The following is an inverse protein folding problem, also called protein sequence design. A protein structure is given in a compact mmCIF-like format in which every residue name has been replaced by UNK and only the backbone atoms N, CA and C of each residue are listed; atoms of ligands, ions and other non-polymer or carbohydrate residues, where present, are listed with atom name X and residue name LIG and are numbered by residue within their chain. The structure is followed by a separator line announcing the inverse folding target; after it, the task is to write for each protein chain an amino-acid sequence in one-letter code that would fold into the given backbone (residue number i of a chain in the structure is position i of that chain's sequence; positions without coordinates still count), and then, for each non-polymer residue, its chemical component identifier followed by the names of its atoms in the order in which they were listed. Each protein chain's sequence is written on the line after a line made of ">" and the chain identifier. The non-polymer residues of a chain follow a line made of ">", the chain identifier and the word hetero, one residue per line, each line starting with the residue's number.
data_IF_890813477601
#
_entry.id   IF_890813477601
#
_cell.length_a   1.000
_cell.length_b   1.000
_cell.length_c   1.000
_cell.angle_alpha   90.00
_cell.angle_beta   90.00
_cell.angle_gamma   90.00
#
_symmetry.space_group_name_H-M   'P 1'
#
loop_
_entity.id
_entity.type
_entity.pdbx_description
1 polymer ?
#
# COMPACT_ATOMS: atom_id res chain seq x y z
N UNK A 1 -16.70 78.53 -1.96
CA UNK A 1 -17.02 77.45 -0.59
C UNK A 1 -18.29 76.69 -1.82
N UNK A 2 -18.31 75.50 -1.89
CA UNK A 2 -19.40 74.48 -2.34
C UNK A 2 -19.27 72.92 -2.99
N UNK A 3 -19.36 72.25 -2.00
CA UNK A 3 -19.31 70.99 -2.44
C UNK A 3 -19.86 70.33 -3.42
N UNK A 4 -19.74 69.42 -4.20
CA UNK A 4 -21.12 68.65 -5.14
C UNK A 4 -21.33 67.37 -4.57
N UNK A 5 -22.83 67.13 -4.40
CA UNK A 5 -23.44 65.97 -3.95
C UNK A 5 -22.92 64.36 -4.08
N UNK A 6 -23.39 63.42 -2.93
CA UNK A 6 -23.13 62.53 -2.99
C UNK A 6 -23.71 61.62 -4.01
N UNK A 7 -23.54 60.91 -4.48
CA UNK A 7 -24.31 60.13 -5.74
C UNK A 7 -23.95 58.55 -5.87
N UNK A 8 -25.27 58.35 -4.73
CA UNK A 8 -25.35 56.74 -4.94
C UNK A 8 -25.87 56.04 -5.93
N UNK A 9 -24.97 54.89 -6.46
CA UNK A 9 -26.19 54.06 -7.52
C UNK A 9 -24.56 53.38 -7.73
N UNK A 10 -25.07 51.50 -7.24
CA UNK A 10 -24.85 50.51 -8.12
C UNK A 10 -23.44 49.41 -7.66
N UNK A 11 -23.40 49.04 -6.77
CA UNK A 11 -22.40 48.16 -6.14
C UNK A 11 -22.81 46.55 -6.93
N UNK A 12 -22.09 46.69 -7.97
CA UNK A 12 -21.56 45.23 -8.85
C UNK A 12 -20.62 44.55 -8.50
N UNK A 13 -20.42 43.19 -8.07
CA UNK A 13 -19.22 42.50 -7.38
C UNK A 13 -18.85 41.60 -8.93
N UNK A 14 -17.68 41.34 -9.34
CA UNK A 14 -17.48 40.31 -10.09
C UNK A 14 -15.77 40.09 -9.26
N UNK A 15 -16.18 38.81 -8.75
CA UNK A 15 -14.96 37.97 -8.16
C UNK A 15 -14.86 37.29 -8.80
N UNK A 16 -13.38 37.94 -9.97
CA UNK A 16 -13.09 36.66 -10.63
C UNK A 16 -11.39 35.99 -10.09
N UNK A 17 -11.16 34.98 -9.92
CA UNK A 17 -10.34 34.75 -9.87
C UNK A 17 -9.95 33.85 -8.16
N UNK A 18 -10.73 33.41 -7.65
CA UNK A 18 -10.23 31.85 -6.99
C UNK A 18 -11.06 30.77 -6.98
N UNK A 19 -10.97 29.84 -7.98
CA UNK A 19 -11.75 28.57 -8.42
C UNK A 19 -10.59 27.47 -9.46
N UNK A 20 -8.57 27.86 -9.41
CA UNK A 20 -8.46 26.68 -10.04
C UNK A 20 -7.74 25.68 -9.27
N UNK A 21 -8.23 25.52 -8.07
CA UNK A 21 -7.85 24.79 -7.00
C UNK A 21 -8.95 23.44 -7.48
N UNK A 22 -7.86 22.35 -7.23
CA UNK A 22 -8.46 20.78 -7.14
C UNK A 22 -9.81 20.15 -8.22
N UNK A 23 -9.06 19.83 -9.43
CA UNK A 23 -9.32 18.71 -10.18
C UNK A 23 -8.16 18.19 -10.64
N UNK A 24 -7.69 17.15 -9.50
CA UNK A 24 -6.44 16.14 -9.69
C UNK A 24 -7.60 15.06 -8.65
N UNK A 25 -8.91 15.19 -8.87
CA UNK A 25 -9.24 13.38 -8.58
C UNK A 25 -8.31 12.12 -8.98
N UNK A 26 -7.48 12.19 -8.34
CA UNK A 26 -6.53 10.66 -8.54
C UNK A 26 -7.83 9.61 -8.90
N UNK A 27 -7.56 9.14 -10.20
CA UNK A 27 -8.24 7.84 -9.95
C UNK A 27 -8.62 6.56 -9.47
N UNK A 28 -9.71 6.36 -8.86
CA UNK A 28 -9.69 5.29 -7.34
C UNK A 28 -9.04 4.39 -7.61
N UNK A 29 -7.92 3.84 -7.01
CA UNK A 29 -8.08 2.89 -7.11
C UNK A 29 -8.84 1.40 -6.62
N UNK A 30 -9.52 1.11 -7.87
CA UNK A 30 -10.39 0.31 -7.99
C UNK A 30 -10.17 -1.18 -7.22
N UNK A 31 -9.01 -1.49 -6.52
CA UNK A 31 -8.49 -2.11 -5.92
C UNK A 31 -8.43 -1.79 -4.44
N UNK A 32 -8.75 -0.58 -4.08
CA UNK A 32 -8.10 -0.28 -2.85
C UNK A 32 -9.02 -0.87 -1.60
N UNK A 33 -10.30 -1.91 -1.56
CA UNK A 33 -10.39 -2.81 -0.45
C UNK A 33 -9.88 -4.21 -0.68
N UNK A 34 -8.38 -4.02 -1.46
CA UNK A 34 -7.44 -4.92 -1.00
C UNK A 34 -6.82 -4.51 -0.40
N UNK A 35 -6.60 -4.99 1.34
CA UNK A 35 -5.61 -4.06 1.96
C UNK A 35 -4.19 -3.87 1.50
N UNK A 36 -3.58 -2.80 2.11
CA UNK A 36 -2.44 -1.99 1.64
C UNK A 36 -1.31 -3.14 1.80
N UNK A 37 0.00 -3.84 0.99
CA UNK A 37 0.91 -4.52 1.02
C UNK A 37 1.77 -3.79 1.82
N UNK A 38 2.76 -4.57 2.36
CA UNK A 38 3.70 -4.52 3.13
C UNK A 38 5.19 -3.18 2.58
N UNK A 39 5.14 -3.27 0.96
CA UNK A 39 6.01 -2.01 0.25
C UNK A 39 5.13 -0.58 0.62
N UNK A 40 4.09 -0.51 0.02
CA UNK A 40 2.97 0.53 0.27
C UNK A 40 3.10 0.97 1.75
N UNK A 41 3.16 0.21 2.72
CA UNK A 41 3.17 0.42 4.56
C UNK A 41 4.35 1.20 4.56
N UNK A 42 5.43 0.18 4.14
CA UNK A 42 6.97 0.54 4.36
C UNK A 42 7.54 2.33 3.80
N UNK A 43 6.47 2.39 2.39
CA UNK A 43 6.82 3.35 1.75
C UNK A 43 6.46 4.77 2.52
N UNK A 44 4.99 4.47 3.05
CA UNK A 44 5.14 5.16 3.69
C UNK A 44 5.85 5.75 5.30
N UNK A 45 6.15 4.78 5.98
CA UNK A 45 7.19 4.84 7.01
C UNK A 45 8.41 5.41 6.89
N UNK A 46 8.98 4.87 5.61
CA UNK A 46 10.12 5.78 5.07
C UNK A 46 10.10 7.37 5.13
N UNK A 47 8.73 7.67 4.23
CA UNK A 47 7.95 8.70 3.58
C UNK A 47 8.82 10.69 4.60
N UNK A 48 9.70 11.08 3.85
CA UNK A 48 10.51 11.84 4.84
C UNK A 48 11.42 12.13 5.73
N UNK A 49 11.24 10.84 5.98
CA UNK A 49 12.55 10.93 7.21
C UNK A 49 13.67 10.86 7.21
N UNK A 50 14.31 11.47 7.88
CA UNK A 50 16.26 11.16 7.94
C UNK A 50 16.73 10.38 7.36
N UNK A 51 18.01 10.75 6.68
CA UNK A 51 18.79 9.50 5.66
C UNK A 51 19.54 8.65 6.48
N UNK A 52 19.73 9.00 7.64
CA UNK A 52 20.89 8.23 8.76
C UNK A 52 19.12 7.07 9.12
N UNK A 53 17.65 7.50 9.72
CA UNK A 53 16.60 6.89 9.98
C UNK A 53 16.94 5.58 9.38
N UNK A 54 16.25 6.04 7.51
CA UNK A 54 15.93 5.20 6.34
C UNK A 54 16.57 3.91 6.27
N UNK A 55 18.37 4.02 6.78
CA UNK A 55 19.61 3.85 6.63
C UNK A 55 19.92 2.55 7.55
N UNK A 56 19.43 2.93 8.87
CA UNK A 56 19.31 2.23 9.93
C UNK A 56 18.04 1.02 9.59
N UNK A 57 16.94 1.62 9.30
CA UNK A 57 15.78 0.56 9.23
C UNK A 57 16.25 -0.26 7.73
N UNK A 58 16.53 0.11 6.95
CA UNK A 58 16.33 -1.25 5.77
C UNK A 58 17.54 -1.63 5.32
N UNK A 59 18.68 -1.37 6.39
CA UNK A 59 20.21 -1.74 6.44
C UNK A 59 20.09 -3.19 7.86
N UNK A 60 19.09 -3.37 8.32
CA UNK A 60 19.28 -4.48 9.52
C UNK A 60 18.42 -5.73 8.92
N UNK A 61 18.59 -6.58 9.31
CA UNK A 61 17.76 -8.71 9.14
C UNK A 61 17.34 -7.96 10.43
N UNK A 62 15.91 -8.97 10.72
CA UNK A 62 15.56 -9.16 11.45
C UNK A 62 13.95 -10.14 11.27
N UNK A 63 13.70 -11.13 12.05
CA UNK A 63 12.37 -11.91 12.01
C UNK A 63 11.12 -11.09 11.70
N UNK A 64 10.19 -11.42 11.45
CA UNK A 64 8.71 -11.02 11.33
C UNK A 64 8.67 -10.44 12.77
N UNK A 65 8.76 -10.87 13.91
CA UNK A 65 8.41 -11.10 15.09
C UNK A 65 9.32 -10.05 15.66
N UNK A 66 10.70 -9.83 15.72
CA UNK A 66 11.50 -9.17 15.74
C UNK A 66 10.98 -7.66 15.72
N UNK A 67 10.88 -7.47 14.11
CA UNK A 67 10.61 -6.20 12.94
C UNK A 67 9.11 -5.77 14.12
N UNK A 68 8.24 -7.03 14.43
CA UNK A 68 6.82 -6.06 15.46
C UNK A 68 7.21 -5.43 16.32
N UNK A 69 8.43 -6.08 17.18
CA UNK A 69 8.51 -5.52 18.51
C UNK A 69 9.51 -3.96 18.43
N UNK A 70 10.31 -4.13 17.12
CA UNK A 70 10.87 -3.01 16.66
C UNK A 70 10.27 -1.97 15.95
N UNK A 71 9.38 -2.29 15.13
CA UNK A 71 8.28 -0.64 14.73
C UNK A 71 7.56 -0.53 16.08
N UNK A 72 7.21 -1.42 17.24
CA UNK A 72 6.06 -1.24 17.94
C UNK A 72 7.22 0.18 19.46
N UNK A 73 8.56 -0.53 19.44
CA UNK A 73 9.23 -0.02 19.86
C UNK A 73 9.68 1.34 19.27
N UNK A 74 9.94 1.49 17.90
CA UNK A 74 10.45 3.48 17.57
C UNK A 74 8.93 3.60 16.80
N UNK A 75 7.45 3.62 17.63
CA UNK A 75 6.43 4.76 17.37
C UNK A 75 6.55 5.51 17.48
N UNK A 76 6.85 5.70 18.69
CA UNK A 76 7.01 7.47 19.12
C UNK A 76 7.92 8.62 18.20
N UNK A 77 9.06 7.66 17.21
CA UNK A 77 9.86 8.30 16.48
C UNK A 77 8.85 8.08 15.01
N UNK A 78 8.10 7.47 14.62
CA UNK A 78 7.44 7.13 13.25
C UNK A 78 5.83 7.24 13.86
N UNK A 79 5.56 7.64 13.22
CA UNK A 79 4.26 8.43 12.94
C UNK A 79 3.05 7.52 12.39
N UNK A 80 3.73 7.13 11.24
CA UNK A 80 2.91 6.13 10.43
C UNK A 80 2.95 4.99 10.85
N UNK A 81 3.74 4.62 11.75
CA UNK A 81 4.00 3.10 12.41
C UNK A 81 2.69 3.00 13.60
N UNK A 82 2.72 4.12 14.21
CA UNK A 82 1.48 4.50 15.40
C UNK A 82 0.02 4.66 14.95
N UNK A 83 0.12 4.55 13.39
CA UNK A 83 -1.51 4.77 12.65
C UNK A 83 -1.97 3.50 12.11
N UNK A 84 -0.77 2.66 12.10
CA UNK A 84 -1.18 0.98 11.77
C UNK A 84 -1.93 -0.11 12.60
N UNK A 85 -2.78 -0.38 12.11
CA UNK A 85 -3.14 -1.78 12.69
C UNK A 85 -2.68 -3.32 12.99
N UNK A 86 -3.48 -3.49 14.20
CA UNK A 86 -2.33 -4.95 14.23
C UNK A 86 -2.02 -5.34 12.74
N UNK A 87 -3.31 -5.92 12.16
CA UNK A 87 -3.17 -6.24 10.89
C UNK A 87 -1.50 -5.76 9.87
N UNK A 88 -2.27 -4.58 9.93
CA UNK A 88 -1.03 -3.88 9.28
C UNK A 88 0.32 -3.59 9.50
N UNK A 89 0.15 -3.51 10.73
CA UNK A 89 2.03 -4.05 11.17
C UNK A 89 2.66 -4.97 11.37
N UNK A 90 1.83 -5.87 11.54
CA UNK A 90 1.80 -7.66 11.25
C UNK A 90 2.35 -7.79 9.58
N UNK A 91 1.42 -7.00 8.33
CA UNK A 91 2.05 -7.29 6.73
C UNK A 91 2.98 -6.17 6.74
N UNK A 92 3.45 -5.35 7.54
CA UNK A 92 4.42 -4.45 7.27
C UNK A 92 5.67 -5.40 8.05
N UNK A 93 5.66 -5.83 9.02
CA UNK A 93 7.17 -6.63 9.54
C UNK A 93 6.58 -8.26 9.07
N UNK A 94 6.04 -8.66 7.93
CA UNK A 94 6.02 -9.71 7.50
C UNK A 94 7.14 -9.37 6.35
N UNK A 95 6.45 -8.52 5.16
CA UNK A 95 7.11 -7.88 4.32
C UNK A 95 8.92 -7.76 4.27
N UNK A 96 9.12 -7.42 5.56
CA UNK A 96 10.14 -6.40 5.62
C UNK A 96 11.19 -7.46 5.83
N UNK A 97 10.62 -9.09 7.21
CA UNK A 97 11.05 -9.85 7.01
C UNK A 97 11.90 -10.56 5.54
N UNK A 98 11.23 -10.32 4.50
CA UNK A 98 11.76 -10.96 3.46
C UNK A 98 12.61 -10.42 2.49
N UNK A 99 12.18 -9.05 2.59
CA UNK A 99 12.86 -7.94 2.08
C UNK A 99 14.19 -7.00 2.16
N UNK A 100 14.52 -7.05 3.71
CA UNK A 100 15.54 -6.55 4.32
C UNK A 100 16.51 -7.51 4.81
N UNK A 101 17.49 -7.01 5.10
CA UNK A 101 18.33 -5.62 4.57
C UNK A 101 18.28 -5.46 2.90
N UNK A 102 18.16 -4.32 2.76
CA UNK A 102 18.39 -3.86 1.02
C UNK A 102 19.78 -4.12 0.68
N UNK A 103 19.86 -4.80 -0.59
CA UNK A 103 21.18 -4.65 -0.83
C UNK A 103 21.95 -2.95 -0.57
N UNK A 104 23.33 -2.81 -0.69
CA UNK A 104 23.65 -1.29 -0.44
C UNK A 104 23.77 -1.01 -1.99
N UNK A 105 23.65 -1.32 -2.92
CA UNK A 105 23.74 -0.77 -4.83
C UNK A 105 21.83 -0.33 -4.92
N UNK A 106 20.79 -0.84 -3.97
CA UNK A 106 19.31 -0.89 -3.99
C UNK A 106 18.89 0.37 -3.19
N UNK A 107 19.44 0.82 -2.36
CA UNK A 107 19.34 2.20 -0.95
C UNK A 107 19.76 2.51 -1.65
N UNK A 108 18.66 4.44 -2.25
CA UNK A 108 19.09 5.54 -3.26
C UNK A 108 20.02 6.50 -2.45
N UNK A 109 20.63 7.34 -3.27
CA UNK A 109 21.62 8.16 -2.54
C UNK A 109 21.54 8.89 -1.79
N UNK A 110 19.70 9.48 -1.70
CA UNK A 110 19.74 10.17 -1.20
C UNK A 110 18.10 9.74 -0.55
N UNK A 111 17.93 8.58 0.69
CA UNK A 111 16.88 7.99 0.84
C UNK A 111 15.94 9.07 1.51
N UNK A 112 16.26 10.38 1.92
CA UNK A 112 14.59 11.46 2.27
C UNK A 112 14.55 11.78 1.38
N UNK A 113 14.47 11.76 0.13
CA UNK A 113 13.68 11.96 -1.26
C UNK A 113 13.31 10.69 -2.09
N UNK A 114 13.80 9.38 -1.73
CA UNK A 114 13.30 8.87 -2.58
C UNK A 114 12.33 8.41 -2.82
N UNK A 115 11.75 7.67 -4.08
CA UNK A 115 10.37 7.20 -4.43
C UNK A 115 10.40 6.00 -4.13
N UNK A 116 10.04 5.76 -2.75
CA UNK A 116 10.43 4.19 -2.24
C UNK A 116 9.38 3.17 -2.57
N UNK A 117 8.26 3.41 -2.58
CA UNK A 117 7.29 2.52 -3.79
C UNK A 117 7.85 1.95 -5.13
N UNK A 118 8.92 2.78 -5.75
CA UNK A 118 9.68 2.00 -6.95
C UNK A 118 11.20 1.51 -6.52
N UNK A 119 12.04 1.80 -5.48
CA UNK A 119 13.02 1.39 -4.72
C UNK A 119 12.85 -0.01 -4.12
N UNK A 120 11.69 -0.40 -3.49
CA UNK A 120 11.64 -1.63 -2.46
C UNK A 120 11.16 -2.57 -3.82
N UNK A 121 11.61 -3.56 -3.37
CA UNK A 121 10.95 -5.00 -4.20
C UNK A 121 9.38 -5.07 -3.73
N UNK A 122 8.70 -5.62 -4.42
CA UNK A 122 7.31 -6.17 -4.82
C UNK A 122 6.81 -6.81 -3.35
N UNK A 123 5.69 -6.17 -2.78
CA UNK A 123 4.88 -6.77 -1.75
C UNK A 123 3.82 -8.08 -2.46
N UNK A 124 3.20 -8.51 -1.52
CA UNK A 124 1.73 -9.85 -1.80
C UNK A 124 0.95 -9.05 -2.12
N UNK A 125 0.72 -7.76 -1.78
CA UNK A 125 -0.51 -6.79 -2.87
C UNK A 125 -0.02 -6.47 -4.21
N UNK A 126 1.27 -6.01 -3.90
CA UNK A 126 2.08 -6.17 -5.84
C UNK A 126 1.77 -7.33 -6.43
N UNK A 127 2.06 -8.17 -6.04
CA UNK A 127 1.99 -9.72 -6.71
C UNK A 127 0.72 -10.12 -6.84
N UNK A 128 -0.21 -9.83 -6.06
CA UNK A 128 -1.55 -10.70 -5.80
C UNK A 128 -2.49 -9.76 -6.87
N UNK A 129 -2.19 -8.60 -7.43
CA UNK A 129 -2.87 -7.91 -8.42
C UNK A 129 -2.28 -7.69 -9.38
N UNK A 130 -0.08 -8.03 -9.80
CA UNK A 130 0.49 -8.24 -10.89
C UNK A 130 0.17 -9.92 -11.48
N UNK A 131 0.27 -10.93 -10.67
CA UNK A 131 -0.16 -12.04 -10.80
C UNK A 131 -1.52 -13.01 -11.23
N UNK A 132 -2.20 -12.67 -10.09
CA UNK A 132 -3.42 -13.47 -9.91
C UNK A 132 -4.37 -13.08 -10.48
N UNK A 133 -4.36 -11.43 -10.79
CA UNK A 133 -5.71 -10.70 -11.60
C UNK A 133 -5.47 -11.21 -13.03
N UNK A 134 -4.23 -11.39 -13.27
CA UNK A 134 -3.60 -11.70 -14.54
C UNK A 134 -5.03 -12.57 -15.60
N UNK A 135 -5.05 -13.65 -15.18
CA UNK A 135 -5.85 -14.84 -15.61
C UNK A 135 -7.03 -14.72 -15.05
N UNK A 136 -7.59 -14.55 -14.22
CA UNK A 136 -8.72 -14.51 -13.80
C UNK A 136 -8.78 -13.39 -12.73
N UNK A 137 -10.60 -13.00 -11.86
CA UNK A 137 -10.76 -12.04 -11.62
C UNK A 137 -9.93 -12.01 -10.17
N UNK A 138 -9.25 -10.96 -9.59
CA UNK A 138 -8.35 -10.94 -8.52
C UNK A 138 -9.97 -11.65 -6.94
N UNK A 139 -10.86 -11.40 -7.16
CA UNK A 139 -11.86 -11.70 -6.29
C UNK A 139 -11.86 -12.94 -5.73
N UNK A 140 -11.75 -13.53 -6.92
CA UNK A 140 -11.95 -15.48 -6.47
C UNK A 140 -10.74 -15.92 -5.79
N UNK A 141 -9.80 -15.11 -5.53
CA UNK A 141 -8.46 -15.47 -4.77
C UNK A 141 -8.80 -14.52 -3.35
N UNK A 142 -9.23 -13.15 -2.99
CA UNK A 142 -8.76 -12.33 -2.09
C UNK A 142 -9.91 -12.51 -0.96
N UNK A 143 -11.10 -13.24 -1.52
CA UNK A 143 -12.05 -13.61 -1.07
C UNK A 143 -11.91 -15.12 -0.04
N UNK A 144 -10.79 -16.01 -0.43
CA UNK A 144 -10.72 -17.52 -0.01
C UNK A 144 -10.09 -16.89 1.36
N UNK A 145 -10.51 -17.23 2.36
CA UNK A 145 -10.13 -18.35 3.67
C UNK A 145 -9.01 -19.52 3.50
N UNK A 146 -7.52 -19.07 3.73
CA UNK A 146 -6.94 -20.51 3.41
C UNK A 146 -5.32 -20.22 3.96
N UNK A 147 -5.39 -21.72 4.71
CA UNK A 147 -3.91 -21.47 5.61
C UNK A 147 -2.82 -21.45 4.04
N UNK A 148 -1.56 -21.06 4.82
CA UNK A 148 -0.53 -21.23 4.06
C UNK A 148 0.06 -22.14 3.17
N UNK A 149 -0.22 -23.17 3.40
CA UNK A 149 0.08 -24.72 2.91
C UNK A 149 -0.50 -24.50 1.82
N UNK A 150 -1.91 -24.37 1.79
CA UNK A 150 -3.43 -24.38 1.18
C UNK A 150 -2.96 -23.43 -0.29
N UNK A 151 -2.25 -22.08 0.12
CA UNK A 151 -2.20 -21.24 -0.63
C UNK A 151 -0.74 -21.31 -1.61
N UNK A 152 0.16 -21.99 -1.05
CA UNK A 152 1.14 -22.69 -1.83
C UNK A 152 1.42 -23.60 -2.82
N UNK A 153 0.44 -24.85 -2.07
CA UNK A 153 -0.35 -25.85 -2.66
C UNK A 153 -0.75 -25.29 -4.09
N UNK A 154 -1.63 -24.36 -4.25
CA UNK A 154 -2.50 -23.34 -5.17
C UNK A 154 -1.99 -22.76 -5.94
N UNK A 155 -0.64 -22.31 -5.98
CA UNK A 155 0.65 -21.67 -6.67
C UNK A 155 1.05 -22.50 -7.26
N UNK A 156 1.42 -23.56 -6.69
CA UNK A 156 2.06 -24.88 -7.87
C UNK A 156 1.15 -26.09 -8.74
N UNK A 157 -0.15 -25.78 -8.79
CA UNK A 157 -0.75 -26.41 -9.60
C UNK A 157 -0.35 -26.26 -10.50
N UNK A 158 -0.86 -27.42 -12.00
CA UNK A 158 -0.33 -27.28 -13.07
C UNK A 158 -0.60 -26.07 -14.12
N UNK A 159 -1.68 -25.28 -13.61
CA UNK A 159 -2.45 -23.97 -14.24
C UNK A 159 -1.54 -22.90 -13.89
N UNK A 160 -0.82 -22.97 -12.91
CA UNK A 160 -0.12 -21.65 -12.08
C UNK A 160 1.47 -21.75 -12.23
N UNK A 161 2.14 -23.03 -13.02
CA UNK A 161 3.54 -23.01 -12.59
C UNK A 161 4.29 -21.97 -13.68
N UNK A 162 3.27 -21.21 -14.64
CA UNK A 162 3.79 -20.02 -15.58
C UNK A 162 4.12 -18.60 -14.70
N UNK A 163 3.52 -18.83 -13.46
CA UNK A 163 3.56 -17.41 -12.61
C UNK A 163 5.04 -17.32 -12.35
N UNK A 164 5.89 -16.11 -12.87
CA UNK A 164 7.29 -16.20 -12.68
C UNK A 164 7.33 -15.69 -11.50
N UNK A 165 6.96 -16.18 -10.25
CA UNK A 165 7.42 -16.24 -9.04
C UNK A 165 8.39 -17.30 -8.45
N UNK A 166 9.38 -16.67 -7.81
CA UNK A 166 10.55 -18.02 -6.86
C UNK A 166 9.89 -18.53 -6.11
N UNK A 167 10.57 -19.12 -5.88
CA UNK A 167 10.12 -19.63 -3.76
C UNK A 167 10.09 -18.50 -3.02
N UNK A 168 10.86 -17.76 -2.54
CA UNK A 168 10.92 -16.76 -1.73
C UNK A 168 9.78 -15.59 -1.64
N UNK A 169 9.53 -14.91 -2.92
CA UNK A 169 7.89 -14.72 -3.64
C UNK A 169 6.93 -15.22 -3.05
N UNK A 170 6.94 -16.76 -3.38
CA UNK A 170 5.77 -17.50 -3.20
C UNK A 170 5.51 -17.73 -1.88
N UNK A 171 6.25 -17.54 -1.10
CA UNK A 171 6.65 -17.45 0.17
C UNK A 171 5.60 -16.14 1.16
N UNK A 172 6.58 -15.27 0.82
CA UNK A 172 5.95 -13.96 0.66
C UNK A 172 4.58 -13.72 0.38
N UNK A 173 4.23 -14.20 -0.79
CA UNK A 173 2.56 -13.81 -1.06
C UNK A 173 2.08 -14.82 -0.50
N UNK A 174 1.84 -16.18 -0.15
CA UNK A 174 1.46 -16.60 0.83
C UNK A 174 1.21 -16.24 2.17
N UNK A 175 1.84 -15.89 2.49
CA UNK A 175 1.86 -14.80 4.27
C UNK A 175 0.81 -14.06 4.30
N UNK A 176 1.39 -13.15 3.35
CA UNK A 176 0.06 -11.75 2.42
C UNK A 176 -1.26 -12.15 2.70
N UNK A 177 -1.51 -13.22 1.89
CA UNK A 177 -2.87 -13.90 1.60
C UNK A 177 -3.45 -14.23 2.77
N UNK A 178 -2.82 -14.64 3.51
CA UNK A 178 -2.62 -15.45 4.81
C UNK A 178 -3.47 -13.76 6.03
N UNK A 179 -2.70 -13.65 6.21
CA UNK A 179 -3.33 -12.03 6.75
C UNK A 179 -4.16 -10.94 6.05
N UNK A 180 -4.22 -11.06 5.07
CA UNK A 180 -5.24 -9.83 4.23
C UNK A 180 -5.76 -10.31 3.07
N UNK A 181 -6.20 -11.65 3.05
CA UNK A 181 -7.17 -12.46 2.10
C UNK A 181 -8.49 -12.30 3.27
N UNK A 182 -9.61 -13.47 2.88
CA UNK A 182 -10.88 -13.94 3.27
C UNK A 182 -11.44 -12.44 3.61
N UNK A 183 -11.33 -11.38 1.84
CA UNK A 183 -12.43 -10.68 2.06
C UNK A 183 -13.70 -10.71 2.52
N UNK A 184 -14.40 -10.46 2.71
CA UNK A 184 -15.94 -10.76 2.99
C UNK A 184 -16.54 -10.37 1.51
N UNK A 185 -17.52 -10.61 0.83
CA UNK A 185 -18.11 -10.69 -0.50
C UNK A 185 -18.59 -9.23 -0.78
N UNK A 186 -19.48 -8.84 0.16
CA UNK A 186 -20.00 -7.50 0.49
C UNK A 186 -19.23 -6.25 0.83
N UNK A 187 -18.11 -6.59 0.94
CA UNK A 187 -17.08 -5.84 1.16
C UNK A 187 -16.12 -5.63 -0.30
N UNK A 188 -16.39 -6.26 -1.44
CA UNK A 188 -16.14 -6.39 -2.52
C UNK A 188 -17.14 -5.66 -3.23
N UNK A 189 -16.14 -4.45 -4.06
CA UNK A 189 -17.11 -3.79 -4.97
C UNK A 189 -18.18 -4.85 -6.63
N UNK A 190 -19.63 -4.42 -6.30
CA UNK A 190 -19.75 -5.45 -6.62
C UNK A 190 -19.72 -5.38 -8.58
N UNK A 191 -19.18 -4.69 -9.13
CA UNK A 191 -18.61 -4.64 -10.47
C UNK A 191 -17.47 -5.77 -10.57
N UNK A 192 -16.79 -6.01 -9.63
CA UNK A 192 -15.65 -6.91 -9.17
C UNK A 192 -16.01 -8.07 -8.87
N UNK A 193 -17.42 -8.37 -8.20
CA UNK A 193 -17.50 -9.68 -8.16
C UNK A 193 -17.54 -11.13 -8.92
N UNK A 194 -17.13 -12.07 -9.02
CA UNK A 194 -16.85 -12.82 -9.70
C UNK A 194 -18.60 -13.65 -9.70
N UNK A 195 -19.06 -13.38 -11.11
CA UNK A 195 -20.24 -14.13 -11.52
C UNK A 195 -21.46 -13.15 -11.05
N UNK A 196 -21.43 -11.97 -10.69
CA UNK A 196 -22.34 -11.05 -10.19
C UNK A 196 -23.15 -11.30 -8.95
N UNK A 197 -21.90 -12.06 -8.49
CA UNK A 197 -22.43 -12.54 -6.65
C UNK A 197 -22.86 -11.40 -5.71
N UNK A 198 -24.32 -11.84 -4.93
CA UNK A 198 -24.81 -11.00 -4.11
C UNK A 198 -24.95 -11.75 -3.15
N UNK A 199 -24.44 -11.75 -2.01
CA UNK A 199 -24.74 -12.66 -0.53
C UNK A 199 -25.39 -11.68 0.53
#
# INVERSE_FOLDING_TARGET
>A
MTRPAISRRVIAALIAGLGALSAAHAAEDIFDFIPQGGRTLLANVLAGRKAEDVRAMVGVRHTRDEWVAELKRRGPQFPAVQRLSDRELATLADYMSFNLPLPPAKVPANPSKAAWDKALPLDGRDMTLEYCQSCHIVTVVVTQDRTKQAWLGSMNKPSHVQIKLNAQQREALANYLVLNAAIPIDQVPEDLRAGGATY
#
